data_IF_116000660232
#
_entry.id   IF_116000660232
#
_cell.length_a   1.000
_cell.length_b   1.000
_cell.length_c   1.000
_cell.angle_alpha   90.00
_cell.angle_beta   90.00
_cell.angle_gamma   90.00
#
_symmetry.space_group_name_H-M   'P 1'
#
loop_
_entity.id
_entity.type
_entity.pdbx_description
1 polymer ?
#
# COMPACT_ATOMS: atom_id res chain seq x y z
N UNK A 1 0.84 7.73 -16.45
CA UNK A 1 1.69 6.25 -16.35
C UNK A 1 -0.01 4.98 -15.98
N UNK A 2 0.34 3.60 -16.37
CA UNK A 2 -1.27 3.06 -16.55
C UNK A 2 -0.42 1.40 -16.20
N UNK A 3 -1.22 0.62 -15.11
CA UNK A 3 -1.29 -0.38 -14.72
C UNK A 3 -1.92 -1.50 -15.78
N UNK A 4 -0.81 -2.57 -16.34
CA UNK A 4 -1.45 -2.85 -17.32
C UNK A 4 -2.55 -4.36 -16.83
N UNK A 5 -3.21 -5.11 -17.50
CA UNK A 5 -4.20 -5.66 -16.94
C UNK A 5 -3.17 -7.33 -16.03
N UNK A 6 -2.12 -7.54 -16.56
CA UNK A 6 -1.63 -8.42 -16.11
C UNK A 6 -0.85 -7.47 -14.22
N UNK A 7 -0.63 -6.70 -14.69
CA UNK A 7 -0.52 -6.66 -12.80
C UNK A 7 -1.43 -6.42 -12.31
N UNK A 8 -3.03 -5.90 -12.91
CA UNK A 8 -4.25 -5.66 -11.97
C UNK A 8 -4.79 -7.42 -11.61
N UNK A 9 -4.39 -8.19 -12.50
CA UNK A 9 -5.02 -9.84 -11.99
C UNK A 9 -3.48 -9.73 -10.93
N UNK A 10 -2.24 -10.01 -11.11
CA UNK A 10 -1.21 -9.85 -9.58
C UNK A 10 -1.68 -8.99 -8.59
N UNK A 11 -2.36 -7.70 -8.70
CA UNK A 11 -2.82 -7.28 -7.29
C UNK A 11 -4.05 -7.69 -7.02
N UNK A 12 -5.19 -8.18 -7.59
CA UNK A 12 -6.42 -9.32 -7.14
C UNK A 12 -5.60 -10.20 -6.42
N UNK A 13 -5.08 -11.07 -7.05
CA UNK A 13 -4.69 -12.54 -6.78
C UNK A 13 -3.67 -12.11 -4.99
N UNK A 14 -2.57 -10.97 -4.83
CA UNK A 14 -2.73 -10.76 -3.77
C UNK A 14 -3.11 -10.37 -2.99
N UNK A 15 -4.22 -9.45 -2.88
CA UNK A 15 -4.99 -8.89 -1.75
C UNK A 15 -5.81 -9.84 -1.56
N UNK A 16 -6.04 -10.91 -2.19
CA UNK A 16 -7.37 -12.40 -2.09
C UNK A 16 -6.87 -13.38 -0.72
N UNK A 17 -5.48 -13.31 -0.87
CA UNK A 17 -4.58 -13.74 0.06
C UNK A 17 -4.51 -12.96 1.38
N UNK A 18 -4.10 -11.56 1.07
CA UNK A 18 -4.38 -10.61 2.19
C UNK A 18 -5.77 -10.83 3.39
N UNK A 19 -6.33 -10.67 2.41
CA UNK A 19 -8.13 -10.60 2.93
C UNK A 19 -8.26 -11.43 3.52
N UNK A 20 -7.65 -12.49 3.93
CA UNK A 20 -8.07 -13.56 4.24
C UNK A 20 -8.07 -13.23 6.26
N UNK A 21 -6.90 -12.67 6.42
CA UNK A 21 -6.43 -12.18 7.97
C UNK A 21 -5.91 -10.47 7.67
N UNK A 22 -6.51 -9.61 6.94
CA UNK A 22 -6.10 -8.20 6.69
C UNK A 22 -5.11 -7.78 8.07
N UNK A 23 -5.60 -7.80 9.00
CA UNK A 23 -5.35 -7.63 10.17
C UNK A 23 -3.98 -7.68 10.96
N UNK A 24 -4.19 -9.36 10.71
CA UNK A 24 -2.79 -10.17 11.13
C UNK A 24 -1.61 -9.27 9.93
N UNK A 25 -2.05 -9.62 8.60
CA UNK A 25 -1.17 -8.90 7.96
C UNK A 25 -0.60 -7.42 7.63
N UNK A 26 -1.45 -6.33 8.43
CA UNK A 26 -1.19 -5.14 8.48
C UNK A 26 -0.17 -5.19 9.68
N UNK A 27 -0.50 -5.86 10.96
CA UNK A 27 0.56 -6.15 12.00
C UNK A 27 2.19 -6.20 11.53
N UNK A 28 1.76 -7.14 10.22
CA UNK A 28 3.33 -7.47 9.55
C UNK A 28 4.06 -6.41 9.46
N UNK A 29 3.37 -5.51 8.56
CA UNK A 29 3.64 -4.05 7.85
C UNK A 29 4.02 -3.29 8.83
N UNK A 30 3.29 -3.23 10.18
CA UNK A 30 3.73 -2.03 10.67
C UNK A 30 5.09 -2.23 12.15
N UNK A 31 4.95 -3.65 12.36
CA UNK A 31 6.27 -4.20 12.61
C UNK A 31 7.12 -4.27 12.50
N UNK A 32 7.78 -4.59 10.73
CA UNK A 32 8.79 -3.96 9.89
C UNK A 32 9.30 -2.67 10.06
N UNK A 33 7.89 -1.55 10.00
CA UNK A 33 8.48 0.14 10.09
C UNK A 33 9.13 -0.05 11.55
N UNK A 34 8.43 -0.20 12.41
CA UNK A 34 8.62 -0.23 14.10
C UNK A 34 10.16 -0.29 13.93
N UNK A 35 10.59 -1.86 13.54
CA UNK A 35 11.49 -2.44 14.30
C UNK A 35 13.11 -1.68 12.81
N UNK A 36 12.74 -1.57 11.92
CA UNK A 36 14.08 -1.01 10.88
C UNK A 36 13.98 0.45 10.54
N UNK A 37 12.78 1.70 11.24
CA UNK A 37 12.83 2.80 11.30
C UNK A 37 12.47 3.50 12.38
N UNK A 38 13.49 4.26 13.13
CA UNK A 38 13.37 4.86 14.36
C UNK A 38 11.98 5.70 14.45
N UNK A 39 12.19 6.68 13.53
CA UNK A 39 10.23 7.33 13.26
C UNK A 39 9.23 6.46 13.94
N UNK A 40 9.23 5.48 13.38
CA UNK A 40 8.00 5.06 13.28
C UNK A 40 8.03 3.23 15.18
N UNK A 41 9.20 4.05 15.85
CA UNK A 41 9.30 3.30 16.55
C UNK A 41 8.10 3.05 18.07
N UNK A 42 6.93 4.02 18.03
CA UNK A 42 5.71 4.27 18.73
C UNK A 42 4.80 4.45 17.68
N UNK A 43 4.73 3.30 16.66
CA UNK A 43 3.93 3.37 15.50
C UNK A 43 2.36 2.82 16.16
N UNK A 44 2.39 1.84 17.43
CA UNK A 44 1.34 1.33 18.16
C UNK A 44 0.63 2.23 18.94
N UNK A 45 1.69 2.78 19.32
CA UNK A 45 0.64 4.16 20.50
C UNK A 45 -0.07 5.63 19.60
N UNK A 46 -0.01 5.45 18.29
CA UNK A 46 -0.33 6.21 17.78
C UNK A 46 -1.98 5.71 16.67
N UNK A 47 -1.17 4.69 15.94
CA UNK A 47 -2.29 3.93 14.83
C UNK A 47 -3.58 3.23 15.70
N UNK A 48 -4.25 3.74 15.88
CA UNK A 48 -5.68 2.90 16.26
C UNK A 48 -6.44 1.84 15.29
N UNK A 49 -7.23 1.23 15.80
CA UNK A 49 -7.08 -0.51 15.36
C UNK A 49 -8.38 0.17 13.93
N UNK A 50 -8.72 1.54 13.84
CA UNK A 50 -9.90 1.89 13.46
C UNK A 50 -9.09 2.79 11.56
N UNK A 51 -7.92 2.83 12.27
CA UNK A 51 -7.00 3.29 10.84
C UNK A 51 -6.66 2.72 10.57
N UNK A 52 -6.19 1.36 11.04
CA UNK A 52 -5.39 0.27 10.69
C UNK A 52 -6.64 -0.73 9.66
N UNK A 53 -7.96 -0.39 9.85
CA UNK A 53 -9.03 -0.94 9.14
C UNK A 53 -9.39 -0.22 7.83
N UNK A 54 -9.26 1.34 8.27
CA UNK A 54 -9.38 2.29 6.68
C UNK A 54 -8.34 2.07 6.10
N UNK A 55 -6.84 1.99 6.32
CA UNK A 55 -5.79 1.33 5.50
C UNK A 55 -5.89 0.16 4.56
N UNK A 56 -6.61 -0.52 5.42
CA UNK A 56 -6.71 -1.83 4.44
C UNK A 56 -7.75 -1.81 3.68
N UNK A 57 -8.80 -1.34 3.95
CA UNK A 57 -9.98 -1.40 3.18
C UNK A 57 -9.57 -0.55 1.99
N UNK A 58 -9.06 0.76 1.73
CA UNK A 58 -8.69 1.15 0.87
C UNK A 58 -7.66 0.37 -0.17
N UNK A 59 -6.66 -0.32 0.45
CA UNK A 59 -5.19 -1.24 -0.36
C UNK A 59 -6.78 -2.54 -1.27
N UNK A 60 -7.45 -3.03 0.02
CA UNK A 60 -8.48 -3.82 -0.79
C UNK A 60 -9.31 -3.09 -1.91
N UNK A 61 -10.14 -1.99 -1.99
CA UNK A 61 -10.44 -0.96 -2.74
C UNK A 61 -9.65 -0.87 -4.18
N UNK A 62 -8.60 -1.20 -4.14
CA UNK A 62 -7.88 -1.20 -5.42
C UNK A 62 -8.14 -2.43 -6.46
N UNK A 63 -8.45 -3.69 -5.60
CA UNK A 63 -8.93 -4.76 -6.38
C UNK A 63 -9.84 -5.04 -7.13
N UNK A 64 -11.00 -4.16 -6.09
CA UNK A 64 -12.84 -3.94 -6.54
C UNK A 64 -12.80 -3.05 -7.65
N UNK A 65 -11.98 -2.19 -7.99
CA UNK A 65 -11.89 -0.89 -9.27
C UNK A 65 -11.06 -1.44 -9.95
N UNK A 66 -10.76 -2.51 -10.50
CA UNK A 66 -10.07 -2.98 -11.63
C UNK A 66 -10.90 -3.23 -12.62
N UNK A 67 -12.24 -2.83 -12.74
CA UNK A 67 -12.75 -2.74 -14.13
C UNK A 67 -13.43 -1.58 -14.90
N UNK A 68 -12.76 -0.63 -14.24
CA UNK A 68 -12.17 0.16 -15.14
C UNK A 68 -11.13 1.31 -14.40
N UNK A 69 -10.36 2.21 -15.14
CA UNK A 69 -9.25 2.86 -14.75
C UNK A 69 -9.34 3.65 -14.17
N UNK A 70 -10.49 4.63 -14.75
CA UNK A 70 -10.53 5.91 -13.82
C UNK A 70 -10.89 5.77 -12.40
N UNK A 71 -11.55 4.28 -11.66
CA UNK A 71 -11.92 3.81 -10.90
C UNK A 71 -10.55 3.39 -10.22
N UNK A 72 -9.98 2.70 -10.55
CA UNK A 72 -8.92 2.34 -10.52
C UNK A 72 -7.77 3.28 -9.95
N UNK A 73 -7.44 4.35 -10.63
CA UNK A 73 -6.64 5.13 -10.13
C UNK A 73 -6.89 5.64 -9.01
N UNK A 74 -8.37 6.57 -9.34
CA UNK A 74 -9.06 6.65 -7.47
C UNK A 74 -8.56 6.04 -6.31
N UNK A 75 -8.79 4.65 -6.56
CA UNK A 75 -9.14 3.68 -5.70
C UNK A 75 -7.01 3.98 -5.53
N UNK A 76 -6.08 3.94 -5.91
CA UNK A 76 -5.08 4.23 -5.69
C UNK A 76 -4.52 5.49 -4.97
N UNK A 77 -5.30 6.65 -5.39
CA UNK A 77 -5.26 7.64 -4.59
C UNK A 77 -5.69 7.73 -3.36
N UNK A 78 -6.70 6.92 -3.12
CA UNK A 78 -7.01 6.82 -1.87
C UNK A 78 -5.81 5.92 -0.98
N UNK A 79 -5.89 4.96 -1.73
CA UNK A 79 -4.51 4.00 -0.58
C UNK A 79 -3.90 4.70 -0.31
N UNK A 80 -2.99 5.87 -1.42
CA UNK A 80 -1.97 6.67 -0.88
C UNK A 80 -2.09 7.87 0.08
N UNK A 81 -3.45 8.54 0.28
CA UNK A 81 -3.54 9.14 1.45
C UNK A 81 -3.91 8.74 2.56
N UNK A 82 -4.30 7.15 2.83
CA UNK A 82 -4.33 6.68 4.08
C UNK A 82 -2.42 6.41 4.19
N UNK A 83 -1.92 6.01 3.32
CA UNK A 83 -0.30 6.09 3.68
C UNK A 83 0.51 6.99 4.00
N UNK A 84 -0.62 8.56 3.34
CA UNK A 84 0.38 9.55 3.90
C UNK A 84 -0.26 9.87 5.37
N UNK A 85 -1.38 9.42 6.24
CA UNK A 85 -1.65 9.49 7.15
C UNK A 85 -0.68 8.61 8.08
N UNK A 86 0.06 7.09 7.80
CA UNK A 86 0.87 6.67 8.70
C UNK A 86 1.93 7.54 8.83
N UNK A 87 2.91 7.81 7.36
CA UNK A 87 3.85 8.51 7.46
C UNK A 87 4.27 9.70 7.56
N UNK A 88 2.75 10.67 7.40
CA UNK A 88 2.86 12.22 7.62
C UNK A 88 3.36 12.99 6.74
N UNK A 89 4.45 12.32 5.45
CA UNK A 89 5.15 13.11 4.54
C UNK A 89 5.39 12.28 3.52
N UNK A 90 5.41 13.12 2.26
CA UNK A 90 4.74 11.76 0.46
C UNK A 90 6.71 10.78 0.52
N UNK A 91 7.62 12.11 1.11
CA UNK A 91 9.34 11.44 1.11
C UNK A 91 9.56 9.99 1.50
N UNK A 92 8.56 9.75 2.57
CA UNK A 92 8.47 8.28 3.29
C UNK A 92 7.73 7.34 2.71
N UNK A 93 7.06 7.79 1.49
CA UNK A 93 6.51 6.39 0.73
C UNK A 93 6.91 5.47 0.18
N UNK A 94 8.18 5.23 -0.08
CA UNK A 94 9.32 4.44 -0.57
C UNK A 94 9.84 3.37 1.11
N UNK A 95 9.37 4.32 2.44
CA UNK A 95 9.50 3.30 2.96
C UNK A 95 8.66 2.76 3.52
N UNK A 96 7.44 2.93 3.58
CA UNK A 96 6.11 1.44 3.43
C UNK A 96 6.13 1.03 2.12
N UNK A 97 6.47 1.61 1.09
CA UNK A 97 6.75 0.48 -0.20
C UNK A 97 7.11 -0.64 0.55
N UNK A 98 8.68 -0.97 1.01
CA UNK A 98 9.15 -1.56 1.29
C UNK A 98 8.96 -2.51 2.56
N UNK A 99 8.11 -1.81 3.45
CA UNK A 99 7.49 -2.45 4.41
C UNK A 99 5.80 -3.32 4.01
N UNK A 100 5.87 -2.55 2.79
CA UNK A 100 4.37 -3.50 2.27
C UNK A 100 5.16 -4.79 1.72
N UNK A 101 5.73 -4.43 0.58
CA UNK A 101 6.80 -5.32 -0.12
C UNK A 101 7.40 -7.14 0.96
N UNK A 102 7.79 -5.97 2.23
CA UNK A 102 8.16 -7.46 3.13
C UNK A 102 7.00 -8.43 4.23
N UNK A 103 5.71 -7.43 3.40
CA UNK A 103 4.87 -8.11 4.80
C UNK A 103 4.06 -8.91 3.42
N UNK A 104 3.83 -8.61 2.54
CA UNK A 104 3.59 -9.79 1.25
C UNK A 104 4.40 -10.41 0.88
N UNK A 105 5.91 -10.79 0.93
CA UNK A 105 6.53 -12.03 1.03
C UNK A 105 6.58 -12.65 2.00
N UNK A 106 6.30 -12.11 3.36
CA UNK A 106 6.23 -13.06 4.83
C UNK A 106 4.70 -13.61 4.31
N UNK A 107 3.89 -13.24 3.78
CA UNK A 107 2.51 -13.41 4.04
C UNK A 107 2.25 -14.01 2.87
N UNK A 108 2.38 -14.11 1.57
CA UNK A 108 2.07 -14.89 0.47
C UNK A 108 3.20 -15.73 0.53
N UNK A 109 4.22 -15.92 1.01
CA UNK A 109 5.28 -17.13 0.80
C UNK A 109 5.17 -17.67 -0.40
N UNK A 110 4.91 -18.91 -1.17
CA UNK A 110 4.83 -19.73 -2.46
C UNK A 110 4.34 -18.71 -3.26
N UNK A 111 3.14 -17.78 -2.68
CA UNK A 111 2.54 -17.19 -3.86
C UNK A 111 3.21 -15.70 -4.01
N UNK A 112 4.01 -15.66 -3.49
CA UNK A 112 4.69 -14.16 -3.81
C UNK A 112 5.75 -14.45 -4.41
N UNK A 113 5.27 -13.64 -6.20
CA UNK A 113 5.95 -13.58 -7.41
C UNK A 113 6.50 -12.19 -7.70
N UNK A 114 7.77 -12.44 -8.53
CA UNK A 114 8.30 -10.87 -9.23
C UNK A 114 7.02 -10.09 -9.70
N UNK A 115 5.95 -10.76 -10.39
CA UNK A 115 4.78 -10.16 -11.17
C UNK A 115 4.04 -9.30 -9.76
N UNK A 116 3.84 -10.29 -8.74
CA UNK A 116 3.35 -9.44 -7.56
C UNK A 116 3.90 -8.54 -6.80
N UNK A 117 5.21 -8.46 -6.53
CA UNK A 117 6.18 -7.66 -6.37
C UNK A 117 6.09 -5.99 -7.10
N UNK A 118 6.27 -6.75 -8.10
CA UNK A 118 6.54 -4.95 -9.44
C UNK A 118 4.76 -4.70 -9.44
N UNK A 119 3.90 -5.39 -9.82
CA UNK A 119 2.57 -4.87 -9.40
C UNK A 119 2.06 -4.02 -8.32
N UNK A 120 3.02 -4.19 -6.99
CA UNK A 120 2.67 -3.54 -6.00
C UNK A 120 3.50 -1.89 -6.06
N UNK A 121 4.90 -2.57 -6.48
CA UNK A 121 5.91 -1.29 -6.64
C UNK A 121 5.28 -0.27 -7.93
N UNK A 122 4.39 -0.56 -8.85
CA UNK A 122 4.06 0.62 -9.68
C UNK A 122 2.97 1.44 -8.93
N UNK A 123 2.23 0.48 -8.15
CA UNK A 123 1.14 1.10 -7.53
C UNK A 123 1.87 2.33 -6.59
N UNK A 124 3.05 2.16 -5.77
CA UNK A 124 3.48 3.07 -4.92
C UNK A 124 4.14 4.10 -5.72
N UNK A 125 4.65 3.98 -7.02
CA UNK A 125 5.17 5.31 -7.30
C UNK A 125 3.88 5.91 -7.90
N UNK A 126 3.24 5.22 -8.44
CA UNK A 126 2.19 6.00 -9.17
C UNK A 126 1.21 7.23 -7.54
N UNK A 127 1.46 6.35 -6.69
CA UNK A 127 1.11 7.12 -5.41
C UNK A 127 2.31 8.39 -5.42
N UNK A 128 3.49 8.19 -5.02
CA UNK A 128 4.42 8.96 -5.26
C UNK A 128 4.49 10.60 -6.19
N UNK A 129 4.45 9.96 -7.18
CA UNK A 129 4.38 10.51 -8.71
C UNK A 129 3.10 11.73 -8.21
N UNK A 130 2.11 10.76 -7.86
CA UNK A 130 0.82 12.05 -7.49
C UNK A 130 0.84 13.18 -6.36
N UNK A 131 1.32 12.33 -5.15
CA UNK A 131 2.05 13.50 -4.29
C UNK A 131 3.24 14.61 -4.48
N UNK A 132 4.31 14.45 -5.39
CA UNK A 132 4.73 15.31 -5.95
C UNK A 132 4.37 16.32 -6.67
N UNK A 133 3.12 16.11 -8.02
CA UNK A 133 2.67 17.01 -9.03
C UNK A 133 1.98 17.79 -7.85
N UNK A 134 1.31 17.24 -6.89
CA UNK A 134 0.04 18.10 -6.14
C UNK A 134 1.10 18.96 -5.25
N UNK A 135 2.53 19.13 -5.35
CA UNK A 135 3.33 19.90 -4.35
C UNK A 135 3.51 20.78 -5.19
N UNK A 136 4.13 20.97 -6.24
CA UNK A 136 4.36 21.32 -7.51
C UNK A 136 3.04 22.41 -7.56
N UNK A 137 2.06 22.12 -8.14
CA UNK A 137 0.65 23.23 -8.06
C UNK A 137 0.58 24.18 -6.92
N UNK A 138 1.30 24.13 -6.16
CA UNK A 138 1.13 25.23 -4.55
C UNK A 138 2.04 26.00 -4.67
N UNK A 139 2.46 26.36 -5.49
CA UNK A 139 3.13 27.61 -5.56
C UNK A 139 2.85 28.93 -6.82
#
# INVERSE_FOLDING_TARGET
MNISENQIRSLNESLDIVNLDRIKFAELFFIYLKENHTKYENIFSRIQLEDVKHFMNSARNISLSSVQYSQLEKAIQNFGTECIKICNQAEEIPILEKAWLFALEEWLGPWYSHEVEKSWQEVFKMIYTSSENNLQISF
#
